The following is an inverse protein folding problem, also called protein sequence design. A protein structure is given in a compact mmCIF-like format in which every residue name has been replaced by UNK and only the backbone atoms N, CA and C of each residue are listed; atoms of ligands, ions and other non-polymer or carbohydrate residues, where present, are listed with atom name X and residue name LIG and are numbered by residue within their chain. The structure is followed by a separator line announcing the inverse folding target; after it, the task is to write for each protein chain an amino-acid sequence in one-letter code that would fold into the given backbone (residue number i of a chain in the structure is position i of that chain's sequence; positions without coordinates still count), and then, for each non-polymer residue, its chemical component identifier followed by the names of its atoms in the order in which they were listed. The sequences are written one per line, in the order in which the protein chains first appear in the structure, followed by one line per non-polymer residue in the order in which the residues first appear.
data_IF_912406233534
#
_entry.id   IF_912406233534
#
_cell.length_a   1.000
_cell.length_b   1.000
_cell.length_c   1.000
_cell.angle_alpha   90.00
_cell.angle_beta   90.00
_cell.angle_gamma   90.00
#
_symmetry.space_group_name_H-M   'P 1'
#
loop_
_entity.id
_entity.type
_entity.pdbx_description
1 polymer ?
#
# COMPACT_ATOMS: atom_id res chain seq x y z
N UNK A 1 15.73 -12.59 -32.33
CA UNK A 1 14.39 -12.55 -31.69
C UNK A 1 15.27 -12.13 -30.12
N UNK A 2 14.11 -10.98 -29.81
CA UNK A 2 14.64 -10.02 -28.71
C UNK A 2 14.25 -11.94 -27.58
N UNK A 3 14.69 -11.67 -26.43
CA UNK A 3 14.86 -12.18 -25.09
C UNK A 3 13.90 -12.63 -24.39
N UNK A 4 13.52 -10.76 -24.39
CA UNK A 4 11.95 -10.78 -23.49
C UNK A 4 10.65 -10.88 -24.87
N UNK A 5 10.98 -11.09 -26.12
CA UNK A 5 9.76 -11.22 -26.69
C UNK A 5 9.61 -13.05 -26.57
N UNK A 6 10.95 -13.74 -26.72
CA UNK A 6 10.89 -15.47 -26.66
C UNK A 6 10.05 -15.45 -25.20
N UNK A 7 10.32 -14.62 -24.00
CA UNK A 7 9.13 -14.69 -22.90
C UNK A 7 8.26 -14.48 -23.09
N UNK A 8 7.67 -14.06 -23.41
CA UNK A 8 5.92 -13.23 -23.87
C UNK A 8 5.70 -14.29 -24.50
N UNK A 9 6.22 -14.78 -26.00
CA UNK A 9 5.98 -15.82 -26.20
C UNK A 9 5.67 -17.18 -25.74
N UNK A 10 6.34 -17.28 -25.06
CA UNK A 10 6.14 -18.62 -23.93
C UNK A 10 5.29 -18.50 -22.78
N UNK A 11 5.17 -17.29 -22.62
CA UNK A 11 3.60 -16.99 -21.33
C UNK A 11 2.67 -17.36 -22.19
N UNK A 12 2.52 -17.27 -23.45
CA UNK A 12 1.59 -17.71 -24.40
C UNK A 12 1.45 -19.24 -24.78
N UNK A 13 2.40 -19.73 -24.15
CA UNK A 13 2.44 -21.00 -24.67
C UNK A 13 1.78 -21.95 -23.57
N UNK A 14 1.19 -23.14 -24.10
CA UNK A 14 0.77 -23.95 -23.60
C UNK A 14 1.45 -24.76 -21.98
N UNK A 15 2.83 -24.85 -22.17
CA UNK A 15 3.78 -25.25 -21.59
C UNK A 15 3.98 -24.07 -20.26
N UNK A 16 3.66 -22.79 -20.31
CA UNK A 16 3.19 -22.41 -19.48
C UNK A 16 2.13 -22.36 -18.19
N UNK A 17 1.18 -22.93 -18.82
CA UNK A 17 0.05 -23.54 -17.88
C UNK A 17 0.40 -24.28 -16.82
N UNK A 18 0.88 -25.43 -17.31
CA UNK A 18 1.49 -26.47 -16.51
C UNK A 18 2.41 -26.00 -15.29
N UNK A 19 3.40 -24.94 -15.72
CA UNK A 19 4.41 -24.80 -14.79
C UNK A 19 3.97 -23.40 -13.90
N UNK A 20 2.67 -23.04 -13.91
CA UNK A 20 2.10 -22.01 -13.39
C UNK A 20 1.04 -22.82 -12.57
N UNK A 21 0.21 -23.94 -12.42
CA UNK A 21 -0.44 -24.82 -11.96
C UNK A 21 0.72 -25.97 -10.49
N UNK A 22 1.94 -26.18 -11.22
CA UNK A 22 2.70 -26.78 -10.40
C UNK A 22 3.87 -25.60 -9.55
N UNK A 23 3.68 -24.33 -10.05
CA UNK A 23 3.64 -23.16 -8.86
C UNK A 23 2.52 -22.95 -8.19
N UNK A 24 1.64 -22.45 -8.41
CA UNK A 24 0.40 -22.54 -7.43
C UNK A 24 0.28 -23.54 -6.35
N UNK A 25 0.79 -24.84 -6.43
CA UNK A 25 0.58 -25.78 -6.07
C UNK A 25 1.57 -25.24 -4.33
N UNK A 26 3.18 -24.94 -5.14
CA UNK A 26 4.16 -24.14 -4.38
C UNK A 26 3.80 -23.18 -3.39
N UNK A 27 3.08 -22.26 -4.07
CA UNK A 27 2.46 -21.18 -3.29
C UNK A 27 1.76 -21.60 -2.28
N UNK A 28 0.75 -22.18 -2.55
CA UNK A 28 -0.32 -22.41 -1.48
C UNK A 28 0.13 -23.33 -0.58
N UNK A 29 1.33 -24.14 -0.03
CA UNK A 29 1.97 -24.77 0.71
C UNK A 29 2.93 -23.22 1.37
N UNK A 30 3.40 -22.89 0.94
CA UNK A 30 3.92 -22.00 1.94
C UNK A 30 3.24 -20.75 2.33
N UNK A 31 1.92 -20.44 1.58
CA UNK A 31 1.16 -19.74 2.35
C UNK A 31 0.26 -20.29 3.23
N UNK A 32 -0.07 -21.28 3.22
CA UNK A 32 -0.57 -21.61 4.77
C UNK A 32 0.34 -21.99 6.11
N UNK A 33 1.55 -22.12 5.48
CA UNK A 33 2.68 -22.30 6.55
C UNK A 33 3.14 -21.20 7.09
N UNK A 34 2.92 -20.20 6.38
CA UNK A 34 3.02 -18.40 7.14
C UNK A 34 1.66 -17.88 7.23
N UNK A 35 0.57 -18.60 7.75
CA UNK A 35 -0.55 -18.38 7.67
C UNK A 35 -1.29 -17.34 7.16
N UNK A 36 -1.28 -16.89 5.85
CA UNK A 36 -1.72 -16.17 4.90
C UNK A 36 -2.96 -15.72 5.32
N UNK A 37 -3.58 -14.91 5.05
CA UNK A 37 -5.01 -14.64 5.44
C UNK A 37 -5.76 -15.26 3.84
N UNK A 38 -7.07 -15.44 4.28
CA UNK A 38 -7.56 -16.54 3.28
C UNK A 38 -8.39 -15.83 2.19
N UNK A 39 -8.28 -14.77 2.47
CA UNK A 39 -9.14 -13.12 1.31
C UNK A 39 -7.92 -13.20 0.19
N UNK A 40 -6.39 -13.48 0.34
CA UNK A 40 -5.49 -12.96 -0.53
C UNK A 40 -5.47 -14.27 -1.21
N UNK A 41 -5.71 -15.53 -1.04
CA UNK A 41 -5.50 -16.98 -2.02
C UNK A 41 -7.23 -17.02 -2.45
N UNK A 42 -7.43 -18.07 -3.74
CA UNK A 42 -8.54 -18.35 -4.06
C UNK A 42 -9.94 -19.21 -3.09
N UNK A 43 -8.96 -20.15 -2.13
CA UNK A 43 -9.39 -20.88 -1.51
C UNK A 43 -8.84 -20.83 -0.29
N UNK A 44 -9.06 -21.32 1.17
CA UNK A 44 -8.25 -20.97 2.62
C UNK A 44 -7.47 -21.79 2.12
N UNK A 45 -7.79 -23.82 2.19
CA UNK A 45 -7.17 -24.92 1.77
C UNK A 45 -7.62 -25.88 0.90
N UNK A 46 -6.63 -25.81 -0.23
CA UNK A 46 -7.19 -26.78 -1.01
C UNK A 46 -6.82 -28.01 -1.01
N UNK A 47 -6.25 -28.42 0.26
CA UNK A 47 -6.17 -29.98 0.75
C UNK A 47 -7.40 -30.22 1.01
N UNK A 48 -8.40 -29.30 1.78
CA UNK A 48 -9.76 -29.88 2.00
C UNK A 48 -10.72 -29.77 1.24
N UNK A 49 -10.55 -29.42 0.33
CA UNK A 49 -11.45 -29.68 -0.89
C UNK A 49 -11.36 -30.76 -1.86
N UNK A 50 -12.74 -31.22 -2.66
CA UNK A 50 -13.04 -32.40 -3.42
C UNK A 50 -11.88 -32.22 -4.68
N UNK A 51 -11.64 -33.15 -4.84
CA UNK A 51 -10.91 -33.71 -6.24
C UNK A 51 -10.83 -31.92 -7.59
N UNK A 52 -12.23 -31.85 -7.80
CA UNK A 52 -12.84 -31.37 -8.99
C UNK A 52 -12.26 -29.90 -8.32
N UNK A 53 -12.93 -29.31 -7.50
CA UNK A 53 -12.76 -27.92 -6.93
C UNK A 53 -11.38 -27.74 -6.39
N UNK A 54 -10.61 -28.75 -6.01
CA UNK A 54 -9.12 -28.30 -5.77
C UNK A 54 -8.57 -28.03 -7.11
N UNK A 55 -8.57 -28.75 -8.58
CA UNK A 55 -8.15 -28.52 -9.47
C UNK A 55 -8.50 -27.18 -9.48
N UNK A 56 -9.92 -26.64 -10.18
CA UNK A 56 -10.02 -25.13 -9.59
C UNK A 56 -9.73 -24.19 -8.85
N UNK A 57 -9.47 -24.27 -7.83
CA UNK A 57 -8.86 -23.51 -6.78
C UNK A 57 -7.25 -23.57 -7.25
N UNK A 58 -6.60 -24.75 -7.71
CA UNK A 58 -5.22 -24.46 -7.94
C UNK A 58 -5.23 -23.74 -9.49
N UNK A 59 -5.72 -23.68 -10.33
CA UNK A 59 -6.20 -23.11 -11.79
C UNK A 59 -6.18 -21.49 -11.32
N UNK A 60 -7.28 -20.72 -10.71
CA UNK A 60 -7.42 -19.78 -10.03
C UNK A 60 -6.22 -19.07 -9.45
N UNK A 61 -4.89 -19.72 -8.87
CA UNK A 61 -4.35 -19.48 -8.33
C UNK A 61 -2.97 -19.00 -9.74
N UNK A 62 -3.43 -20.11 -10.40
CA UNK A 62 -2.58 -20.20 -11.73
C UNK A 62 -2.66 -18.80 -12.92
N UNK A 63 -4.06 -18.86 -12.80
CA UNK A 63 -4.65 -17.62 -13.45
C UNK A 63 -4.25 -15.74 -12.70
N UNK A 64 -4.03 -15.92 -11.23
CA UNK A 64 -3.85 -14.85 -10.73
C UNK A 64 -2.06 -14.77 -10.82
N UNK A 65 -1.77 -15.53 -10.85
CA UNK A 65 -0.08 -16.06 -11.28
C UNK A 65 0.08 -15.34 -12.52
N UNK A 66 -0.53 -15.97 -13.08
CA UNK A 66 -0.75 -15.27 -15.07
C UNK A 66 -0.41 -14.03 -15.12
N UNK A 67 -1.64 -13.12 -14.34
CA UNK A 67 -1.87 -11.64 -14.61
C UNK A 67 -0.96 -10.98 -13.96
N UNK A 68 -0.60 -11.76 -12.72
CA UNK A 68 0.59 -11.06 -12.13
C UNK A 68 2.03 -11.07 -12.85
N UNK A 69 2.09 -12.12 -13.96
CA UNK A 69 3.11 -11.93 -15.00
C UNK A 69 3.08 -11.06 -16.19
N UNK A 70 1.60 -10.77 -16.75
CA UNK A 70 1.66 -10.36 -17.71
C UNK A 70 1.26 -8.89 -17.16
N UNK A 71 0.89 -8.40 -16.13
CA UNK A 71 1.05 -7.36 -15.79
C UNK A 71 2.59 -6.20 -15.61
N UNK A 72 3.86 -7.12 -15.58
CA UNK A 72 4.98 -6.74 -15.40
C UNK A 72 5.85 -5.90 -16.65
N UNK A 73 6.57 -4.95 -16.27
CA UNK A 73 7.01 -3.62 -17.24
C UNK A 73 8.46 -5.21 -17.98
N UNK A 74 9.30 -5.03 -18.94
CA UNK A 74 9.99 -5.42 -19.04
C UNK A 74 11.53 -5.38 -18.34
N UNK A 75 11.72 -4.23 -17.79
CA UNK A 75 12.82 -3.75 -16.52
C UNK A 75 12.63 -4.69 -15.07
N UNK A 76 11.53 -5.05 -15.17
CA UNK A 76 10.99 -5.71 -13.82
C UNK A 76 11.47 -7.57 -13.95
N UNK A 77 11.86 -7.99 -15.51
CA UNK A 77 12.03 -8.91 -16.09
C UNK A 77 13.59 -9.17 -15.79
N UNK A 78 14.30 -8.41 -15.95
CA UNK A 78 15.52 -7.74 -16.06
C UNK A 78 15.91 -8.12 -15.05
N UNK A 79 15.41 -7.37 -13.95
CA UNK A 79 16.09 -7.01 -12.61
C UNK A 79 15.85 -8.85 -11.71
N UNK A 80 14.68 -8.95 -11.94
CA UNK A 80 14.65 -10.83 -11.65
C UNK A 80 15.35 -11.41 -11.85
N UNK A 81 16.05 -11.45 -13.11
CA UNK A 81 17.10 -12.30 -13.56
C UNK A 81 16.20 -13.25 -14.52
N UNK A 82 15.01 -13.12 -14.80
CA UNK A 82 14.38 -14.13 -15.57
C UNK A 82 14.81 -14.33 -17.17
N UNK A 83 15.21 -13.39 -17.53
CA UNK A 83 15.67 -12.99 -19.08
C UNK A 83 16.59 -14.41 -19.34
N UNK A 84 18.17 -14.15 -18.79
CA UNK A 84 18.90 -15.15 -18.83
C UNK A 84 18.94 -16.59 -18.41
N UNK A 85 17.56 -16.56 -17.54
CA UNK A 85 17.43 -17.90 -16.97
C UNK A 85 16.42 -18.89 -17.76
N UNK A 86 15.89 -18.50 -19.06
CA UNK A 86 15.04 -19.64 -19.86
C UNK A 86 16.07 -20.58 -20.37
N UNK A 87 17.51 -20.53 -20.11
CA UNK A 87 18.45 -21.48 -20.98
C UNK A 87 18.63 -22.27 -19.87
N UNK A 88 18.61 -21.92 -18.43
CA UNK A 88 18.69 -22.96 -16.99
C UNK A 88 17.51 -23.71 -16.59
N UNK A 89 16.55 -23.78 -17.42
CA UNK A 89 15.29 -24.57 -17.22
C UNK A 89 14.13 -24.14 -16.06
N UNK A 90 12.88 -23.90 -16.56
CA UNK A 90 11.81 -22.94 -16.34
C UNK A 90 11.64 -23.22 -14.53
N UNK A 91 11.73 -24.79 -13.81
CA UNK A 91 11.61 -24.92 -13.04
C UNK A 91 12.13 -23.57 -11.76
N UNK A 92 13.60 -22.81 -12.21
CA UNK A 92 14.24 -22.05 -11.67
C UNK A 92 13.57 -20.57 -11.46
N UNK A 93 13.25 -20.16 -12.30
CA UNK A 93 12.10 -19.18 -12.95
C UNK A 93 11.04 -18.99 -12.12
N UNK A 94 10.29 -19.87 -11.85
CA UNK A 94 9.34 -20.28 -11.58
C UNK A 94 9.10 -20.23 -10.35
N UNK A 95 10.04 -20.71 -8.95
CA UNK A 95 10.71 -20.34 -7.97
C UNK A 95 10.95 -18.91 -7.52
N UNK A 96 11.66 -17.90 -8.40
CA UNK A 96 11.86 -16.91 -8.11
C UNK A 96 10.40 -16.30 -8.37
N UNK A 97 9.43 -16.59 -9.16
CA UNK A 97 8.21 -15.91 -9.81
C UNK A 97 6.95 -16.31 -8.21
N UNK A 98 7.56 -17.26 -7.80
CA UNK A 98 6.82 -17.81 -6.70
C UNK A 98 6.91 -16.69 -5.33
N UNK A 99 8.09 -16.60 -5.33
CA UNK A 99 9.01 -15.80 -4.23
C UNK A 99 8.95 -14.25 -4.37
N UNK A 100 8.60 -14.04 -5.32
CA UNK A 100 8.42 -12.42 -5.37
C UNK A 100 6.60 -12.03 -5.32
N UNK A 101 5.82 -13.17 -5.98
CA UNK A 101 4.41 -13.08 -5.78
C UNK A 101 4.22 -13.18 -3.94
N UNK A 102 4.67 -14.64 -3.53
CA UNK A 102 4.23 -14.64 -1.98
C UNK A 102 4.82 -13.27 -1.10
N UNK A 103 5.87 -12.48 -1.61
CA UNK A 103 6.38 -11.57 -1.00
C UNK A 103 5.05 -10.26 -1.43
N UNK A 104 5.01 -10.16 -2.19
CA UNK A 104 2.99 -9.24 -2.74
C UNK A 104 1.83 -9.59 -2.06
N UNK A 105 1.84 -10.27 -1.47
CA UNK A 105 1.33 -10.96 -0.81
C UNK A 105 0.86 -11.05 0.83
N UNK A 106 2.37 -11.23 0.79
CA UNK A 106 2.82 -10.51 2.17
C UNK A 106 2.94 -9.23 2.35
N UNK A 107 2.86 -8.69 1.47
CA UNK A 107 2.74 -6.79 2.13
C UNK A 107 1.20 -6.52 1.78
N UNK A 108 0.43 -6.85 0.91
CA UNK A 108 -0.96 -7.24 1.29
C UNK A 108 -1.47 -7.36 2.21
N UNK A 109 -1.24 -8.59 2.92
CA UNK A 109 -1.44 -9.36 4.38
C UNK A 109 -1.45 -8.17 5.39
N UNK A 110 -0.27 -7.77 5.58
CA UNK A 110 0.24 -6.56 6.01
C UNK A 110 -0.34 -5.34 6.32
N UNK A 111 -0.70 -5.04 5.10
CA UNK A 111 -1.25 -3.63 4.97
C UNK A 111 -2.85 -3.79 5.65
N UNK A 112 -3.30 -5.21 4.90
CA UNK A 112 -4.68 -5.31 5.59
C UNK A 112 -5.11 -5.64 7.13
N UNK A 113 -3.69 -6.71 7.67
CA UNK A 113 -3.95 -6.90 9.20
C UNK A 113 -3.46 -5.52 9.78
N UNK A 114 -2.56 -4.43 9.69
CA UNK A 114 -2.02 -3.98 10.83
C UNK A 114 -2.64 -2.53 10.78
N UNK A 115 -3.64 -1.75 9.65
CA UNK A 115 -4.21 -0.95 10.12
C UNK A 115 -5.05 -0.59 9.29
N UNK A 116 -6.64 -0.78 9.75
CA UNK A 116 -7.90 -0.23 9.20
C UNK A 116 -8.03 1.01 8.96
N UNK A 117 -7.89 2.20 9.81
CA UNK A 117 -8.07 3.49 9.71
C UNK A 117 -7.36 4.21 8.83
N UNK A 118 -5.55 3.43 8.37
CA UNK A 118 -4.89 3.48 7.41
C UNK A 118 -5.42 3.27 5.74
N UNK A 119 -5.80 2.32 5.89
CA UNK A 119 -6.90 1.56 4.67
C UNK A 119 -7.86 2.51 3.87
N UNK A 120 -8.58 3.13 5.33
CA UNK A 120 -9.72 3.88 4.98
C UNK A 120 -9.18 4.98 4.54
N UNK A 121 -8.42 5.91 5.42
CA UNK A 121 -7.57 7.11 4.80
C UNK A 121 -7.35 7.19 3.36
N UNK A 122 -6.52 5.95 3.14
CA UNK A 122 -6.07 5.99 1.57
C UNK A 122 -7.44 6.16 0.93
N UNK A 123 -8.25 5.41 0.80
CA UNK A 123 -9.70 5.09 0.15
C UNK A 123 -10.37 6.30 -0.19
N UNK A 124 -10.40 6.97 0.93
CA UNK A 124 -10.58 8.12 1.14
C UNK A 124 -9.96 9.52 0.29
N UNK A 125 -8.88 9.41 0.65
CA UNK A 125 -8.08 10.08 -0.40
C UNK A 125 -7.97 9.87 -2.16
N UNK A 126 -8.53 8.67 -2.37
CA UNK A 126 -8.68 8.97 -3.74
C UNK A 126 -9.89 9.27 -4.09
N UNK A 127 -11.25 8.88 -3.67
CA UNK A 127 -12.61 9.25 -3.76
C UNK A 127 -12.38 10.08 -3.95
N UNK A 128 -11.79 11.40 -2.73
CA UNK A 128 -12.20 12.70 -2.65
C UNK A 128 -10.95 13.50 -3.91
N UNK A 129 -10.29 12.99 -4.39
CA UNK A 129 -9.28 13.34 -5.19
C UNK A 129 -10.16 13.41 -6.49
N UNK A 130 -10.61 12.31 -7.12
CA UNK A 130 -11.50 12.45 -8.29
C UNK A 130 -12.74 12.70 -8.16
N UNK A 131 -13.58 13.19 -7.08
CA UNK A 131 -14.83 14.11 -7.40
C UNK A 131 -14.44 15.47 -7.72
N UNK A 132 -15.13 15.51 -8.61
CA UNK A 132 -15.41 16.90 -9.85
C UNK A 132 -15.94 17.92 -8.53
N UNK A 133 -16.80 17.70 -7.34
CA UNK A 133 -17.42 18.44 -6.58
C UNK A 133 -16.60 18.85 -5.26
N UNK A 134 -15.41 18.19 -5.25
CA UNK A 134 -14.19 18.71 -3.78
C UNK A 134 -13.36 18.96 -4.28
N UNK A 135 -12.97 20.42 -3.67
CA UNK A 135 -11.86 20.56 -3.73
C UNK A 135 -11.03 20.52 -3.01
N UNK A 136 -10.10 19.50 -3.64
CA UNK A 136 -8.60 18.51 -2.87
C UNK A 136 -8.02 19.16 -3.22
N UNK A 137 -6.63 19.58 -1.74
CA UNK A 137 -5.77 19.72 -1.81
C UNK A 137 -4.49 18.83 -1.28
N UNK A 138 -3.17 18.82 -1.46
CA UNK A 138 -2.39 18.58 -0.74
C UNK A 138 -1.28 19.43 -0.54
N UNK A 139 -0.83 19.34 1.01
CA UNK A 139 0.45 20.24 1.34
C UNK A 139 1.00 19.37 2.20
N UNK A 140 2.35 20.24 2.97
CA UNK A 140 3.21 19.47 3.64
C UNK A 140 2.65 19.03 4.95
N UNK A 141 1.33 19.36 5.50
CA UNK A 141 1.03 18.97 6.89
C UNK A 141 -0.04 17.70 6.24
N UNK A 142 -0.68 17.32 4.92
CA UNK A 142 -1.39 16.10 4.86
C UNK A 142 -2.21 16.41 3.79
N UNK A 143 -2.95 15.46 3.40
CA UNK A 143 -4.33 16.13 2.37
C UNK A 143 -5.82 16.35 2.98
N UNK A 144 -6.18 17.31 2.25
CA UNK A 144 -6.88 17.94 2.72
C UNK A 144 -8.12 18.29 1.93
N UNK A 145 -9.53 18.31 2.03
CA UNK A 145 -10.62 18.66 1.06
C UNK A 145 -11.39 19.49 1.61
N UNK A 146 -12.25 20.31 1.29
CA UNK A 146 -13.54 20.95 1.09
C UNK A 146 -14.60 20.66 0.10
N UNK A 147 -15.86 20.93 0.66
CA UNK A 147 -16.72 20.84 0.05
C UNK A 147 -17.14 21.99 -0.58
N UNK A 148 -16.43 23.43 -0.49
CA UNK A 148 -16.67 24.46 -1.36
C UNK A 148 -15.22 24.82 -1.69
N UNK A 149 -15.16 25.24 -2.81
CA UNK A 149 -14.22 25.72 -3.83
C UNK A 149 -13.62 27.15 -3.67
N UNK A 150 -14.40 27.63 -2.53
CA UNK A 150 -14.17 29.07 -1.93
C UNK A 150 -13.49 29.10 -0.70
N UNK A 151 -13.40 27.79 0.08
CA UNK A 151 -12.59 27.92 1.28
C UNK A 151 -11.69 27.87 2.20
N UNK A 152 -11.65 28.54 2.76
CA UNK A 152 -10.72 29.07 3.64
C UNK A 152 -9.45 28.29 4.03
N UNK A 153 -8.11 28.01 3.87
CA UNK A 153 -7.22 27.46 4.98
C UNK A 153 -7.88 26.76 5.80
N UNK A 154 -7.30 25.55 6.14
CA UNK A 154 -7.52 25.13 7.46
C UNK A 154 -7.02 25.73 8.35
N UNK A 155 -8.22 26.52 9.38
CA UNK A 155 -7.79 26.75 10.63
C UNK A 155 -7.21 26.16 11.71
N UNK A 156 -6.59 26.46 12.93
CA UNK A 156 -6.21 25.68 14.19
C UNK A 156 -7.36 24.24 13.98
N UNK A 157 -6.12 23.08 14.56
CA UNK A 157 -7.47 22.09 14.40
C UNK A 157 -8.24 21.63 15.85
N UNK A 158 -7.74 22.77 16.99
CA UNK A 158 -7.59 22.82 18.37
C UNK A 158 -9.14 22.54 18.38
N UNK A 159 -9.85 23.89 18.20
CA UNK A 159 -11.28 23.57 18.22
C UNK A 159 -12.11 22.35 17.94
N UNK A 160 -11.45 21.51 16.65
CA UNK A 160 -12.41 20.18 16.68
C UNK A 160 -11.95 18.77 17.36
N UNK A 161 -10.71 19.38 18.12
CA UNK A 161 -9.84 18.25 18.88
C UNK A 161 -10.41 18.52 20.44
N UNK A 162 -11.08 19.69 21.04
CA UNK A 162 -11.90 19.79 21.99
C UNK A 162 -12.80 18.58 22.42
N UNK A 163 -14.03 18.06 21.43
CA UNK A 163 -14.44 17.28 21.76
C UNK A 163 -14.06 15.73 21.14
N UNK A 164 -14.40 14.71 21.86
CA UNK A 164 -13.56 13.47 20.69
C UNK A 164 -14.62 12.61 19.50
N UNK A 165 -14.35 12.68 18.59
CA UNK A 165 -15.41 12.42 17.70
C UNK A 165 -16.24 11.57 17.63
N UNK A 166 -16.09 10.29 18.91
CA UNK A 166 -17.07 9.97 19.57
C UNK A 166 -18.16 10.06 19.77
N UNK A 167 -18.42 11.50 20.33
CA UNK A 167 -19.35 12.01 20.78
C UNK A 167 -20.07 13.12 19.84
N UNK A 168 -19.62 13.37 18.63
CA UNK A 168 -19.94 14.07 17.53
C UNK A 168 -21.35 13.40 17.08
N UNK A 169 -22.41 14.07 16.13
CA UNK A 169 -23.76 13.65 15.92
C UNK A 169 -23.00 11.90 15.00
N UNK A 170 -23.47 11.08 15.77
CA UNK A 170 -23.15 10.16 14.75
C UNK A 170 -24.30 10.29 13.48
N UNK A 171 -23.11 9.63 12.42
CA UNK A 171 -23.75 9.74 10.81
C UNK A 171 -24.05 8.15 10.52
N UNK A 172 -24.30 7.11 12.01
CA UNK A 172 -24.79 6.06 11.24
C UNK A 172 -26.36 6.00 10.98
N UNK A 173 -27.00 7.07 10.96
CA UNK A 173 -28.61 6.95 11.29
C UNK A 173 -28.19 7.45 9.71
N UNK A 174 -27.38 7.93 9.14
CA UNK A 174 -27.51 8.36 7.31
C UNK A 174 -27.04 7.13 6.47
N UNK A 175 -26.04 6.47 6.88
CA UNK A 175 -24.91 5.58 6.25
C UNK A 175 -24.79 4.38 7.44
N UNK A 176 -25.63 3.81 6.98
CA UNK A 176 -25.71 2.43 7.71
C UNK A 176 -24.25 1.50 7.85
N UNK A 177 -23.59 0.81 8.63
CA UNK A 177 -22.44 -0.28 8.61
C UNK A 177 -22.27 -0.98 7.13
N UNK A 178 -23.58 -1.53 6.46
CA UNK A 178 -23.32 -2.50 5.27
C UNK A 178 -23.14 -1.29 3.90
N UNK A 179 -23.19 0.18 4.08
CA UNK A 179 -22.62 1.38 2.85
C UNK A 179 -21.64 1.65 3.16
N UNK A 180 -20.66 1.26 4.25
CA UNK A 180 -18.80 2.16 4.27
C UNK A 180 -18.53 1.49 3.28
N UNK A 181 -18.70 0.49 2.16
CA UNK A 181 -17.80 -0.32 1.26
C UNK A 181 -18.03 0.54 0.19
N UNK A 182 -19.17 1.49 -0.28
CA UNK A 182 -19.80 2.06 -1.15
C UNK A 182 -19.08 3.35 -1.06
N UNK A 183 -18.42 3.74 -2.51
CA UNK A 183 -17.90 5.33 -2.69
C UNK A 183 -18.78 6.44 -2.78
N UNK A 184 -20.44 6.44 -2.78
CA UNK A 184 -20.97 7.49 -2.75
C UNK A 184 -21.52 7.67 -1.04
N UNK A 185 -21.40 6.31 -0.35
CA UNK A 185 -21.75 6.83 0.79
C UNK A 185 -20.28 7.19 2.15
N UNK A 186 -19.15 6.93 1.60
CA UNK A 186 -18.03 7.65 1.68
C UNK A 186 -17.90 9.13 1.77
N UNK A 187 -18.29 9.55 0.27
CA UNK A 187 -18.81 10.70 -0.14
C UNK A 187 -20.15 11.63 0.95
N UNK A 188 -20.84 10.94 1.14
CA UNK A 188 -21.83 11.47 2.80
C UNK A 188 -21.39 11.58 3.61
N UNK A 189 -20.10 10.88 4.06
CA UNK A 189 -19.49 11.12 5.17
C UNK A 189 -18.54 12.12 5.48
N UNK A 190 -17.97 12.02 4.20
CA UNK A 190 -17.23 13.46 3.85
C UNK A 190 -17.68 14.83 4.15
N UNK A 191 -19.43 14.99 3.70
CA UNK A 191 -19.84 15.78 3.24
C UNK A 191 -20.66 16.18 5.28
N UNK A 192 -20.94 15.05 5.20
CA UNK A 192 -21.55 15.28 6.56
C UNK A 192 -20.58 15.91 7.71
N UNK A 193 -19.22 15.49 8.11
CA UNK A 193 -18.08 15.67 8.20
C UNK A 193 -17.74 17.47 8.66
N UNK A 194 -17.79 17.59 7.04
CA UNK A 194 -17.49 18.82 6.50
C UNK A 194 -18.34 20.15 6.95
N UNK A 195 -19.52 19.70 6.65
CA UNK A 195 -20.69 20.31 7.33
C UNK A 195 -20.79 20.72 9.32
N UNK A 196 -20.60 19.30 9.40
CA UNK A 196 -20.44 19.19 10.77
C UNK A 196 -19.17 20.17 11.49
N UNK A 197 -18.16 19.89 11.00
CA UNK A 197 -16.45 20.82 11.13
C UNK A 197 -16.55 22.07 10.97
N UNK A 198 -17.07 22.50 10.01
CA UNK A 198 -17.34 24.27 9.32
C UNK A 198 -17.98 24.64 10.37
N UNK A 199 -19.57 23.45 10.78
CA UNK A 199 -20.40 24.77 11.86
C UNK A 199 -19.55 24.89 13.47
N UNK A 200 -18.60 23.82 13.43
CA UNK A 200 -18.15 24.16 14.92
C UNK A 200 -16.67 25.21 14.68
N UNK A 201 -15.99 24.78 13.89
CA UNK A 201 -15.36 25.89 13.59
C UNK A 201 -15.45 27.32 12.94
N UNK A 202 -17.26 27.58 12.92
CA UNK A 202 -18.15 29.16 12.21
C UNK A 202 -17.52 29.46 10.57
N UNK A 203 -16.92 28.48 9.98
CA UNK A 203 -16.46 29.26 8.78
C UNK A 203 -16.22 27.61 7.68
N UNK A 204 -16.57 28.21 6.67
CA UNK A 204 -15.89 26.67 5.48
C UNK A 204 -14.55 26.90 5.26
N UNK A 205 -13.96 26.12 5.52
CA UNK A 205 -12.67 25.43 5.64
C UNK A 205 -12.00 24.54 4.97
N UNK A 206 -10.46 24.31 4.21
CA UNK A 206 -10.16 22.90 4.18
C UNK A 206 -9.69 22.47 5.50
N UNK A 207 -10.78 20.72 5.40
CA UNK A 207 -9.97 19.73 6.55
C UNK A 207 -9.30 18.80 5.90
N UNK A 208 -8.47 18.38 6.96
CA UNK A 208 -7.51 17.17 6.87
C UNK A 208 -8.57 15.54 6.54
N UNK A 209 -8.12 15.04 5.66
CA UNK A 209 -8.68 13.85 5.32
C UNK A 209 -8.40 12.69 6.58
N UNK A 210 -7.29 12.70 7.51
CA UNK A 210 -6.68 11.99 8.59
C UNK A 210 -7.91 12.51 9.53
N UNK A 211 -8.49 13.41 9.72
CA UNK A 211 -9.61 14.13 10.58
C UNK A 211 -11.28 13.53 10.52
N UNK A 212 -11.48 13.57 9.34
CA UNK A 212 -12.37 12.56 8.43
C UNK A 212 -12.44 10.87 8.32
N UNK A 213 -11.01 10.55 8.69
CA UNK A 213 -10.70 8.67 9.06
C UNK A 213 -10.87 8.83 10.21
N UNK A 214 -10.60 9.69 11.17
CA UNK A 214 -10.67 9.16 12.46
C UNK A 214 -12.39 9.21 13.09
N UNK A 215 -13.08 10.56 12.67
CA UNK A 215 -14.45 10.87 12.69
C UNK A 215 -15.18 9.54 12.17
N UNK A 216 -14.97 8.95 10.97
CA UNK A 216 -15.67 7.21 10.78
C UNK A 216 -15.04 6.54 11.61
N UNK A 217 -13.83 6.41 11.88
CA UNK A 217 -13.49 5.41 12.61
C UNK A 217 -14.13 5.47 14.31
N UNK A 218 -14.25 6.58 14.67
CA UNK A 218 -14.74 6.61 16.06
C UNK A 218 -16.35 6.33 16.07
N UNK A 219 -17.08 6.30 14.67
CA UNK A 219 -18.57 6.00 15.18
C UNK A 219 -19.09 4.58 14.35
N UNK A 220 -17.94 4.26 13.50
CA UNK A 220 -17.85 2.53 12.85
C UNK A 220 -16.99 2.02 14.07
N UNK A 221 -16.63 1.14 15.19
CA UNK A 221 -15.45 0.92 15.44
C UNK A 221 -16.01 -0.53 15.16
N UNK A 222 -17.38 -0.93 14.70
CA UNK A 222 -17.72 -2.58 14.11
C UNK A 222 -17.02 -3.15 12.69
N UNK A 223 -17.11 -1.77 11.79
CA UNK A 223 -16.86 -1.61 10.52
C UNK A 223 -15.01 -2.11 10.58
N UNK A 224 -14.61 -1.55 11.20
CA UNK A 224 -13.25 -2.00 12.22
C UNK A 224 -12.96 -3.65 12.22
N UNK A 225 -13.70 -3.77 13.02
CA UNK A 225 -13.61 -5.22 13.56
C UNK A 225 -14.27 -6.08 12.42
N UNK A 226 -15.56 -5.65 11.87
CA UNK A 226 -16.31 -6.91 10.94
C UNK A 226 -15.36 -6.92 9.84
N UNK A 227 -14.75 -6.26 9.21
CA UNK A 227 -13.73 -6.32 8.29
C UNK A 227 -12.18 -7.63 8.92
N UNK A 228 -12.23 -7.79 10.22
CA UNK A 228 -11.81 -9.51 11.01
C UNK A 228 -12.46 -10.51 10.45
N UNK A 229 -13.81 -10.47 10.43
CA UNK A 229 -15.08 -11.29 10.47
C UNK A 229 -16.10 -11.69 9.12
N UNK A 230 -16.34 -10.93 8.68
CA UNK A 230 -17.42 -11.88 7.59
C UNK A 230 -17.23 -10.96 5.86
N UNK A 231 -16.54 -11.77 4.70
CA UNK A 231 -16.60 -11.80 3.96
C UNK A 231 -17.09 -12.99 3.69
N UNK A 232 -18.38 -13.93 3.77
CA UNK A 232 -18.47 -15.49 3.08
C UNK A 232 -20.24 -14.63 2.25
N UNK A 233 -19.82 -14.72 1.10
CA UNK A 233 -20.38 -15.24 0.03
C UNK A 233 -22.62 -14.36 -0.28
N UNK A 234 -22.56 -14.01 -1.75
CA UNK A 234 -23.47 -14.11 -2.66
C UNK A 234 -24.66 -13.63 -2.38
N UNK A 235 -25.34 -12.96 -2.87
CA UNK A 235 -26.50 -13.29 -4.10
C UNK A 235 -26.35 -12.33 -5.54
N UNK A 236 -26.10 -12.74 -6.41
CA UNK A 236 -26.81 -12.17 -7.79
C UNK A 236 -28.10 -11.16 -7.77
N UNK A 237 -28.10 -10.59 -8.67
CA UNK A 237 -28.61 -10.53 -10.27
C UNK A 237 -28.76 -9.18 -10.73
N UNK A 238 -28.64 -9.17 -12.36
CA UNK A 238 -29.23 -8.47 -13.12
C UNK A 238 -28.67 -7.01 -13.52
N UNK A 239 -27.83 -7.18 -14.24
CA UNK A 239 -27.79 -6.87 -15.64
C UNK A 239 -27.96 -4.70 -16.21
N UNK A 240 -26.43 -4.78 -16.76
CA UNK A 240 -26.44 -3.19 -16.69
C UNK A 240 -24.89 -2.82 -17.09
N UNK A 241 -25.06 -3.50 -19.02
CA UNK A 241 -23.04 -3.23 -19.58
C UNK A 241 -22.56 -1.86 -19.21
N UNK A 242 -21.68 -1.64 -18.47
CA UNK A 242 -20.95 -0.74 -18.72
C UNK A 242 -19.48 -1.01 -18.67
N UNK A 243 -18.67 -1.36 -19.98
CA UNK A 243 -17.32 -1.79 -19.61
C UNK A 243 -16.52 -0.58 -18.71
N UNK A 244 -15.63 -0.60 -17.81
CA UNK A 244 -15.23 -0.03 -17.04
C UNK A 244 -13.49 -0.27 -18.06
N UNK A 245 -13.40 1.07 -18.43
CA UNK A 245 -12.49 1.05 -19.49
C UNK A 245 -11.40 1.20 -18.43
N UNK A 246 -10.13 0.30 -18.30
CA UNK A 246 -9.21 0.59 -17.98
C UNK A 246 -8.09 1.63 -18.70
N UNK A 247 -8.86 2.89 -18.85
CA UNK A 247 -7.81 4.10 -19.04
C UNK A 247 -6.67 4.08 -18.12
N UNK A 248 -5.77 3.63 -18.77
CA UNK A 248 -4.38 3.99 -19.08
C UNK A 248 -4.67 5.39 -18.57
N UNK A 249 -4.22 5.64 -16.89
CA UNK A 249 -3.62 6.71 -15.78
C UNK A 249 -2.31 7.14 -16.89
N UNK A 250 -2.10 7.81 -18.05
CA UNK A 250 -0.97 7.99 -18.54
C UNK A 250 -1.37 9.77 -18.41
N UNK A 251 -0.36 10.50 -17.39
CA UNK A 251 -0.26 12.02 -17.54
C UNK A 251 -0.94 12.81 -17.03
N UNK A 252 -1.08 12.86 -15.56
CA UNK A 252 -1.29 13.45 -14.44
C UNK A 252 -0.15 13.58 -13.12
N UNK A 253 0.53 13.03 -13.27
CA UNK A 253 1.92 13.01 -12.18
C UNK A 253 2.43 13.93 -11.57
N UNK A 254 2.85 15.52 -12.50
CA UNK A 254 3.60 15.93 -12.33
C UNK A 254 3.82 17.16 -11.15
N UNK A 255 2.64 17.55 -10.66
CA UNK A 255 2.54 18.61 -9.54
C UNK A 255 3.30 18.03 -8.43
N UNK A 256 2.45 16.75 -7.51
CA UNK A 256 2.83 16.65 -6.44
C UNK A 256 4.20 15.81 -6.48
N UNK A 257 4.46 15.12 -7.24
CA UNK A 257 5.61 14.80 -7.15
C UNK A 257 6.96 15.18 -7.43
N UNK A 258 6.55 16.75 -8.80
CA UNK A 258 7.84 17.70 -8.28
C UNK A 258 8.05 18.30 -7.24
N UNK A 259 6.44 18.49 -6.19
CA UNK A 259 7.09 19.50 -4.96
C UNK A 259 7.35 18.79 -4.04
N UNK A 260 7.30 17.11 -3.96
CA UNK A 260 8.04 15.98 -3.16
C UNK A 260 9.63 16.39 -3.57
N UNK A 261 9.82 16.04 -4.68
CA UNK A 261 11.47 16.70 -5.44
C UNK A 261 12.12 17.49 -5.02
N UNK A 262 10.84 19.11 -4.78
CA UNK A 262 11.95 20.48 -4.57
C UNK A 262 11.99 20.32 -3.21
N UNK A 263 11.61 19.63 -2.26
CA UNK A 263 11.61 19.35 -0.52
C UNK A 263 12.44 17.75 -0.70
N UNK A 264 13.12 17.60 -1.07
CA UNK A 264 13.46 15.65 -0.38
C UNK A 264 14.46 15.81 1.04
N UNK A 265 15.31 17.12 1.10
CA UNK A 265 16.61 17.05 2.00
C UNK A 265 15.30 17.79 3.29
N UNK A 266 14.50 18.34 3.94
CA UNK A 266 13.68 18.79 4.43
C UNK A 266 12.86 17.84 5.00
N UNK A 267 11.86 17.00 3.89
CA UNK A 267 11.87 15.22 4.39
C UNK A 267 12.73 14.29 5.08
N UNK A 268 13.59 14.28 4.52
CA UNK A 268 15.13 13.73 5.22
C UNK A 268 15.31 14.26 6.46
N UNK A 269 15.25 15.48 6.87
CA UNK A 269 15.63 15.93 8.44
C UNK A 269 14.95 15.49 9.06
N UNK A 270 13.37 15.81 8.82
CA UNK A 270 11.94 15.22 9.41
C UNK A 270 12.24 14.09 9.93
N UNK A 271 12.50 13.01 8.45
CA UNK A 271 12.74 11.39 8.98
C UNK A 271 13.72 10.65 9.95
N UNK A 272 14.94 11.97 9.54
CA UNK A 272 16.59 11.35 10.68
C UNK A 272 16.00 11.89 12.18
N UNK A 273 15.89 13.08 12.06
CA UNK A 273 14.79 13.67 13.36
C UNK A 273 14.09 12.69 13.88
N UNK A 274 13.28 11.62 13.73
CA UNK A 274 12.24 10.66 14.49
C UNK A 274 12.99 9.85 14.68
N UNK A 275 14.35 9.44 13.94
CA UNK A 275 15.17 8.17 14.77
C UNK A 275 15.99 8.56 15.96
N UNK A 276 16.45 7.67 16.59
CA UNK A 276 17.50 7.31 17.76
C UNK A 276 18.45 7.49 16.65
N UNK A 277 20.11 8.20 17.63
CA UNK A 277 21.65 8.06 16.97
C UNK A 277 21.64 6.26 16.57
N UNK A 278 21.35 5.81 17.24
CA UNK A 278 21.78 4.21 16.81
C UNK A 278 20.68 3.44 15.75
N UNK A 279 19.39 4.32 15.27
CA UNK A 279 19.11 3.72 13.75
C UNK A 279 19.43 4.75 12.92
N UNK A 280 19.68 5.88 13.41
CA UNK A 280 21.00 6.56 11.99
C UNK A 280 22.03 6.04 12.15
N UNK A 281 22.38 5.48 13.06
CA UNK A 281 24.19 4.99 12.75
C UNK A 281 24.11 3.67 11.96
N UNK A 282 23.13 2.90 12.48
CA UNK A 282 22.74 1.83 11.93
C UNK A 282 22.38 1.68 10.36
N UNK A 283 21.12 2.03 9.83
CA UNK A 283 20.83 2.93 8.68
C UNK A 283 21.94 3.65 7.82
N UNK A 284 23.12 4.09 8.04
CA UNK A 284 23.83 4.76 7.53
C UNK A 284 25.20 3.58 6.89
N UNK A 285 25.31 2.89 8.03
CA UNK A 285 26.33 1.89 7.75
C UNK A 285 25.67 0.72 6.82
N UNK A 286 24.44 0.68 6.52
CA UNK A 286 23.79 -1.05 6.04
C UNK A 286 23.40 -0.16 4.78
N UNK A 287 22.71 1.22 4.81
CA UNK A 287 22.36 1.98 3.70
C UNK A 287 23.06 2.62 2.52
N UNK A 288 24.03 3.74 3.49
CA UNK A 288 25.14 4.48 2.92
C UNK A 288 26.50 3.92 2.32
N UNK A 289 26.79 3.00 3.36
CA UNK A 289 28.04 2.35 3.00
C UNK A 289 27.97 0.99 2.71
N UNK A 290 26.66 0.42 2.61
CA UNK A 290 26.73 -0.85 1.64
C UNK A 290 26.82 -1.94 2.61
N UNK A 291 26.96 -2.08 3.90
CA UNK A 291 27.90 -2.81 5.15
C UNK A 291 26.79 -3.94 5.09
N UNK A 292 27.51 -5.62 5.70
CA UNK A 292 26.60 -6.32 5.86
C UNK A 292 26.16 -6.14 7.32
N UNK A 293 25.07 -6.81 7.76
CA UNK A 293 24.78 -6.56 9.47
C UNK A 293 25.54 -7.11 10.34
N UNK A 294 26.43 -8.13 9.75
CA UNK A 294 27.42 -8.46 10.50
C UNK A 294 28.32 -7.39 10.60
N UNK A 295 28.98 -6.78 9.85
CA UNK A 295 29.43 -5.70 9.70
C UNK A 295 29.59 -4.55 10.39
N UNK A 296 28.52 -4.15 10.32
CA UNK A 296 27.25 -3.50 11.29
C UNK A 296 27.38 -3.08 12.71
N UNK A 297 27.22 -5.02 12.65
CA UNK A 297 26.98 -5.23 14.37
C UNK A 297 28.62 -4.91 14.78
N UNK A 298 29.44 -5.25 14.12
CA UNK A 298 30.94 -5.49 14.44
C UNK A 298 31.29 -3.71 14.87
N UNK A 299 30.97 -2.87 13.96
CA UNK A 299 31.23 -1.41 14.21
C UNK A 299 30.61 -0.42 15.28
N UNK A 300 28.95 -1.08 15.37
CA UNK A 300 28.41 -0.92 16.58
C UNK A 300 28.50 -1.12 18.35
N UNK A 301 29.34 -2.40 17.72
CA UNK A 301 29.41 -2.83 19.70
C UNK A 301 28.43 -3.75 20.01
N UNK A 302 27.82 -4.20 18.78
CA UNK A 302 27.02 -5.29 19.31
C UNK A 302 27.82 -6.78 19.06
N UNK A 303 27.07 -7.85 19.71
CA UNK A 303 27.69 -9.38 19.93
C UNK A 303 27.19 -9.78 19.15
N UNK A 304 25.97 -9.75 18.18
CA UNK A 304 25.72 -10.15 17.02
C UNK A 304 24.68 -9.15 15.55
N UNK A 305 24.13 -9.62 14.70
CA UNK A 305 24.04 -9.47 13.40
C UNK A 305 22.21 -9.07 13.92
N UNK A 306 21.84 -10.10 14.71
CA UNK A 306 20.39 -10.21 15.31
C UNK A 306 19.86 -8.76 16.13
N UNK A 307 21.06 -8.35 17.20
CA UNK A 307 20.49 -7.07 17.63
C UNK A 307 20.57 -6.03 16.75
N UNK A 308 21.50 -5.16 15.74
CA UNK A 308 21.94 -4.61 14.60
C UNK A 308 20.30 -4.98 13.49
N UNK A 309 20.08 -6.16 13.06
CA UNK A 309 19.08 -6.22 12.48
C UNK A 309 17.71 -6.01 12.87
N UNK A 310 17.67 -5.69 14.23
CA UNK A 310 16.26 -5.83 15.15
C UNK A 310 16.48 -3.70 14.95
N UNK A 311 17.31 -2.97 14.96
CA UNK A 311 17.59 -1.46 14.92
C UNK A 311 17.23 -1.49 13.88
N UNK A 312 17.87 -2.03 13.01
CA UNK A 312 17.64 -1.90 10.94
C UNK A 312 16.45 -1.71 10.54
N UNK A 313 15.37 -3.10 10.73
CA UNK A 313 13.87 -3.23 10.64
C UNK A 313 13.13 -2.39 10.98
N UNK A 314 13.18 -1.72 13.01
CA UNK A 314 13.02 -0.44 13.05
C UNK A 314 13.01 0.58 12.17
N UNK A 315 14.03 0.91 11.94
CA UNK A 315 14.51 2.50 11.23
C UNK A 315 13.56 2.09 9.53
N UNK A 316 13.87 0.99 9.18
CA UNK A 316 12.53 0.66 7.78
C UNK A 316 11.57 0.68 7.58
N UNK A 317 11.12 0.33 9.12
CA UNK A 317 9.94 0.33 9.29
C UNK A 317 9.09 1.87 9.39
N UNK A 318 9.39 2.48 10.16
CA UNK A 318 9.32 4.05 10.84
C UNK A 318 9.83 5.02 9.04
N UNK A 319 10.61 4.48 8.62
CA UNK A 319 11.33 4.93 7.12
C UNK A 319 9.78 4.67 6.37
N UNK A 320 9.01 3.32 5.97
CA UNK A 320 7.78 3.30 5.28
C UNK A 320 6.68 3.87 5.66
N UNK A 321 6.81 3.94 6.96
CA UNK A 321 5.09 4.69 7.80
C UNK A 321 5.55 6.34 7.18
N UNK A 322 7.03 6.82 7.41
CA UNK A 322 6.79 8.38 6.51
C UNK A 322 6.65 8.51 5.31
N UNK A 323 7.27 7.56 4.77
CA UNK A 323 7.13 7.72 3.26
C UNK A 323 5.41 7.21 2.75
N UNK A 324 4.89 6.52 3.31
CA UNK A 324 3.04 6.58 2.88
C UNK A 324 2.52 7.51 3.30
N UNK A 325 2.99 8.88 3.33
CA UNK A 325 2.37 10.29 3.66
C UNK A 325 2.87 10.88 2.69
N UNK A 326 3.76 10.68 2.05
CA UNK A 326 4.05 11.20 0.95
C UNK A 326 3.87 11.20 0.06
N UNK A 327 3.14 11.89 -1.37
CA UNK A 327 3.47 11.36 -2.92
C UNK A 327 4.50 10.86 -3.73
N UNK A 328 4.50 9.68 -4.48
CA UNK A 328 5.90 9.15 -5.00
C UNK A 328 6.70 8.90 -4.32
N UNK A 329 6.44 8.92 -2.84
CA UNK A 329 7.45 7.90 -2.07
C UNK A 329 7.09 6.44 -1.45
N UNK A 330 5.90 5.83 -1.97
CA UNK A 330 5.13 4.66 -1.66
C UNK A 330 4.56 4.32 -2.84
N UNK A 331 4.52 2.83 -3.08
CA UNK A 331 3.22 2.03 -3.92
C UNK A 331 1.61 2.72 -3.62
N UNK A 332 1.12 2.92 -4.25
CA UNK A 332 1.06 2.45 -5.48
C UNK A 332 1.63 3.50 -6.55
N UNK A 333 1.85 5.13 -5.94
CA UNK A 333 2.93 6.32 -7.14
C UNK A 333 4.03 6.31 -6.90
N UNK A 334 4.59 5.56 -6.11
CA UNK A 334 5.93 5.25 -6.15
C UNK A 334 6.72 6.01 -7.39
N UNK A 335 7.46 6.87 -7.88
CA UNK A 335 8.58 7.36 -8.50
C UNK A 335 9.52 6.84 -7.97
N UNK A 336 10.48 6.00 -8.58
CA UNK A 336 11.85 5.32 -8.33
C UNK A 336 12.76 6.28 -8.15
N UNK A 337 12.41 7.21 -8.84
CA UNK A 337 14.03 8.25 -8.71
C UNK A 337 13.74 9.10 -7.40
N UNK A 338 12.97 9.65 -7.49
CA UNK A 338 12.30 10.23 -6.29
C UNK A 338 12.46 10.13 -5.06
N UNK A 339 12.55 8.29 -4.84
CA UNK A 339 12.68 7.42 -4.05
C UNK A 339 14.02 7.72 -3.57
N UNK A 340 14.51 7.00 -4.73
CA UNK A 340 15.90 7.08 -4.35
C UNK A 340 16.99 8.17 -4.27
N UNK A 341 16.62 9.23 -4.54
CA UNK A 341 16.62 10.71 -4.81
C UNK A 341 16.67 10.84 -2.72
N UNK A 342 15.39 10.77 -2.40
CA UNK A 342 15.20 10.85 -1.24
C UNK A 342 16.08 10.13 0.30
N UNK A 343 16.28 8.81 -0.26
CA UNK A 343 16.97 7.46 0.09
C UNK A 343 18.58 8.43 0.10
N UNK A 344 18.69 8.44 -1.08
CA UNK A 344 20.62 9.56 -1.24
C UNK A 344 20.10 10.73 -0.06
N UNK A 345 19.25 11.31 -0.09
CA UNK A 345 19.28 12.96 0.84
C UNK A 345 19.31 12.60 2.43
N UNK A 346 18.70 11.24 2.56
CA UNK A 346 18.49 10.67 3.91
C UNK A 346 19.87 9.89 4.57
N UNK A 347 20.45 9.47 3.55
CA UNK A 347 22.07 8.73 4.01
C UNK A 347 22.77 10.04 4.04
N UNK A 348 22.52 11.47 3.34
CA UNK A 348 23.64 12.70 3.44
C UNK A 348 23.09 13.17 4.86
N UNK A 349 22.04 13.50 5.29
CA UNK A 349 21.02 13.97 6.60
C UNK A 349 22.36 12.95 7.64
N UNK A 350 21.94 11.86 8.11
CA UNK A 350 22.58 10.71 8.75
C UNK A 350 24.48 10.62 9.41
N UNK A 351 24.73 11.37 7.73
CA UNK A 351 26.25 11.11 7.67
C UNK A 351 26.89 12.81 8.55
N UNK A 352 25.48 13.58 8.16
CA UNK A 352 26.30 15.09 9.07
C UNK A 352 25.16 15.25 10.39
N UNK A 353 24.30 14.60 11.16
CA UNK A 353 24.27 14.18 11.86
C UNK A 353 24.05 13.20 13.41
N UNK A 354 26.02 12.84 12.71
CA UNK A 354 26.33 11.45 13.47
C UNK A 354 27.21 11.59 14.01
#
# INVERSE_FOLDING_TARGET
MDSFSRWTQWLSSPDCRAALEGTARFIYREALRISMPSELLPCPDPWRLPPDERADCLQALADDLWLFLRSRSEDWYRRMGAIPAVGRGTRFVMLRVAQQFLNELKDKARTLAYDPRRALYRRLRLILREEAEVSYRATDQGAFYSMDLRADPCPSLATLRLEPYGQWDSPIMTVGLKGMEKRSSLLTLAKLFWDEACRRLGRPCYLPVRELAGFIVAHYPEANAAVRVSLDLCDEDVSGSSRVGTDNAADGGSVEVSYVGMRLEELARQMAGAWSDTQRSTFLLVQGEGLTLAEAARRLGYQSAAGVSYVYRSALDKLRDFCLLWPGLSPPDLDERLFEAFILALVRVCKTTG
#
